data_IF_722659857000
#
_entry.id   IF_722659857000
#
_cell.length_a   1.000
_cell.length_b   1.000
_cell.length_c   1.000
_cell.angle_alpha   90.00
_cell.angle_beta   90.00
_cell.angle_gamma   90.00
#
_symmetry.space_group_name_H-M   'P 1'
#
loop_
_entity.id
_entity.type
_entity.pdbx_description
1 polymer ?
#
# COMPACT_ATOMS: atom_id res chain seq x y z
N UNK A 1 18.55 35.72 15.47
CA UNK A 1 18.53 34.38 15.46
C UNK A 1 18.97 34.10 14.13
N UNK A 2 19.86 33.21 13.48
CA UNK A 2 20.55 33.36 11.35
C UNK A 2 19.20 32.48 10.85
N UNK A 3 19.39 33.22 10.27
CA UNK A 3 18.71 32.53 8.74
C UNK A 3 18.61 31.01 8.77
N UNK A 4 19.77 30.66 9.22
CA UNK A 4 20.38 29.14 8.99
C UNK A 4 19.94 28.76 10.17
N UNK A 5 19.42 28.85 11.16
CA UNK A 5 19.01 27.90 12.22
C UNK A 5 17.68 26.82 12.19
N UNK A 6 16.80 27.28 11.29
CA UNK A 6 15.58 26.46 10.77
C UNK A 6 15.71 25.67 10.26
N UNK A 7 16.36 25.55 9.08
CA UNK A 7 17.70 25.07 8.00
C UNK A 7 18.32 23.85 8.68
N UNK A 8 18.99 24.41 9.97
CA UNK A 8 20.36 23.47 10.38
C UNK A 8 19.14 22.21 11.16
N UNK A 9 18.41 22.56 11.68
CA UNK A 9 17.26 22.36 12.73
C UNK A 9 16.64 21.22 11.98
N UNK A 10 16.38 21.28 10.51
CA UNK A 10 15.41 20.49 9.55
C UNK A 10 16.57 19.40 9.24
N UNK A 11 17.55 20.12 8.47
CA UNK A 11 18.49 18.67 7.99
C UNK A 11 18.76 17.73 9.23
N UNK A 12 19.01 18.14 10.83
CA UNK A 12 19.45 17.14 11.43
C UNK A 12 18.18 16.52 12.16
N UNK A 13 16.79 17.11 12.21
CA UNK A 13 15.57 16.11 12.16
C UNK A 13 15.68 15.25 11.24
N UNK A 14 15.67 15.69 9.50
CA UNK A 14 15.68 14.41 8.53
C UNK A 14 17.08 13.53 8.95
N UNK A 15 18.04 13.87 9.30
CA UNK A 15 18.88 12.82 9.79
C UNK A 15 18.74 11.77 10.48
N UNK A 16 18.37 12.32 11.53
CA UNK A 16 17.98 11.49 13.03
C UNK A 16 16.96 10.82 12.25
N UNK A 17 15.83 11.23 11.95
CA UNK A 17 14.37 10.42 11.40
C UNK A 17 14.87 9.37 10.26
N UNK A 18 16.15 9.74 9.68
CA UNK A 18 16.91 8.41 8.78
C UNK A 18 17.52 7.21 9.30
N UNK A 19 17.92 8.09 10.54
CA UNK A 19 19.07 6.92 11.80
C UNK A 19 17.92 6.17 12.01
N UNK A 20 16.96 6.37 11.98
CA UNK A 20 15.60 5.69 13.00
C UNK A 20 14.86 4.63 11.75
N UNK A 21 15.66 4.31 10.67
CA UNK A 21 14.69 4.34 9.77
C UNK A 21 13.76 4.45 8.99
N UNK A 22 13.56 5.96 9.32
CA UNK A 22 12.14 6.46 8.21
C UNK A 22 12.59 7.14 6.89
N UNK A 23 12.15 6.81 6.15
CA UNK A 23 12.52 7.11 4.91
C UNK A 23 12.19 8.84 4.13
N UNK A 24 11.51 9.29 4.98
CA UNK A 24 11.64 10.44 5.24
C UNK A 24 11.73 11.10 3.70
N UNK A 25 11.26 10.76 2.75
CA UNK A 25 10.72 10.87 1.34
C UNK A 25 9.89 11.95 1.08
N UNK A 26 9.09 12.21 1.76
CA UNK A 26 8.13 13.43 1.68
C UNK A 26 8.04 14.67 1.92
N UNK A 27 8.69 14.03 3.46
CA UNK A 27 9.31 14.51 4.33
C UNK A 27 10.23 16.02 3.57
N UNK A 28 11.17 15.51 3.08
CA UNK A 28 12.22 16.18 2.44
C UNK A 28 12.40 16.65 1.21
N UNK A 29 11.09 16.87 0.94
CA UNK A 29 10.08 17.78 0.13
C UNK A 29 9.16 19.11 0.35
N UNK A 30 8.23 18.70 1.23
CA UNK A 30 7.45 19.57 1.94
C UNK A 30 8.02 20.24 3.16
N UNK A 31 9.10 19.98 4.07
CA UNK A 31 9.49 20.75 5.51
C UNK A 31 10.28 21.73 4.62
N UNK A 32 10.99 21.88 3.97
CA UNK A 32 11.44 23.26 3.37
C UNK A 32 10.72 24.24 2.80
N UNK A 33 9.15 23.55 2.14
CA UNK A 33 8.38 24.98 1.82
C UNK A 33 7.64 25.50 2.87
N UNK A 34 7.72 24.51 4.32
CA UNK A 34 7.13 25.29 5.32
C UNK A 34 8.50 25.94 6.52
N UNK A 35 9.43 25.77 6.21
CA UNK A 35 10.77 26.96 6.83
C UNK A 35 10.46 28.21 5.78
N UNK A 36 10.40 28.00 4.43
CA UNK A 36 10.43 29.45 3.29
C UNK A 36 9.38 29.92 3.87
N UNK A 37 7.99 29.53 4.33
CA UNK A 37 6.51 30.32 4.73
C UNK A 37 6.89 31.12 5.66
N UNK A 38 7.71 29.96 6.85
CA UNK A 38 7.94 31.19 8.26
C UNK A 38 8.71 32.00 8.25
N UNK A 39 9.85 31.93 7.47
CA UNK A 39 10.56 32.79 6.87
C UNK A 39 10.73 34.31 6.35
N UNK A 40 9.61 33.59 5.20
CA UNK A 40 8.83 34.80 4.76
C UNK A 40 7.72 35.76 5.46
N UNK A 41 7.47 35.25 6.51
CA UNK A 41 6.75 35.71 7.71
C UNK A 41 7.69 36.92 8.86
N UNK A 42 8.62 36.58 8.19
CA UNK A 42 9.39 37.69 9.45
C UNK A 42 9.94 36.61 10.84
N UNK A 43 9.34 35.32 11.12
CA UNK A 43 9.34 34.65 11.95
C UNK A 43 10.13 33.65 12.28
N UNK A 44 11.59 33.95 13.08
CA UNK A 44 12.40 32.60 13.37
C UNK A 44 12.62 32.28 14.10
N UNK A 45 11.90 32.42 15.51
CA UNK A 45 11.46 31.50 16.59
C UNK A 45 10.74 32.46 17.84
N UNK A 46 10.12 31.91 18.62
CA UNK A 46 9.43 30.42 18.54
C UNK A 46 8.29 30.85 17.57
N UNK A 47 8.39 29.83 16.65
CA UNK A 47 7.11 29.32 15.60
C UNK A 47 5.30 28.84 16.43
N UNK A 48 4.16 29.53 16.29
CA UNK A 48 3.29 29.57 16.52
C UNK A 48 2.77 28.20 15.47
N UNK A 49 1.70 27.72 16.72
CA UNK A 49 1.11 26.48 16.38
C UNK A 49 0.02 27.16 14.97
N UNK A 50 -0.46 28.36 15.32
CA UNK A 50 -1.53 28.79 13.97
C UNK A 50 -0.81 28.91 12.86
N UNK A 51 0.57 29.58 12.71
CA UNK A 51 1.25 29.49 11.47
C UNK A 51 1.97 28.22 10.67
N UNK A 52 1.97 26.93 11.20
CA UNK A 52 1.43 25.42 10.69
C UNK A 52 0.07 25.55 9.49
N UNK A 53 -0.73 25.61 10.72
CA UNK A 53 -1.79 25.84 10.27
C UNK A 53 -2.37 26.24 9.18
N UNK A 54 -1.96 27.78 9.28
CA UNK A 54 -2.36 28.49 7.91
C UNK A 54 -1.56 28.01 6.45
N UNK A 55 -0.20 27.66 6.90
CA UNK A 55 0.70 26.71 5.61
C UNK A 55 -0.01 25.79 5.35
N UNK A 56 -0.40 24.61 6.19
CA UNK A 56 -1.06 23.81 5.79
C UNK A 56 -2.33 24.01 4.77
N UNK A 57 -2.81 24.80 5.22
CA UNK A 57 -4.22 25.54 4.86
C UNK A 57 -4.05 26.12 3.05
N UNK A 58 -2.97 27.30 3.24
CA UNK A 58 -2.58 27.83 2.26
C UNK A 58 -2.23 27.08 0.74
N UNK A 59 -1.62 25.90 1.02
CA UNK A 59 -0.96 25.15 -0.20
C UNK A 59 -2.52 23.68 -0.61
N UNK A 60 -3.37 23.92 0.46
CA UNK A 60 -4.34 22.43 -0.03
C UNK A 60 -5.56 23.31 -1.32
N UNK A 61 -5.35 24.16 -1.48
CA UNK A 61 -6.47 25.03 -1.92
C UNK A 61 -6.64 24.06 -3.67
N UNK A 62 -5.31 23.36 -4.06
CA UNK A 62 -5.31 22.66 -5.01
C UNK A 62 -5.56 20.84 -5.20
N UNK A 63 -5.61 20.59 -4.09
CA UNK A 63 -5.09 19.59 -2.93
C UNK A 63 -5.79 18.54 -2.39
N UNK A 64 -6.91 19.33 -1.89
CA UNK A 64 -8.51 19.07 -1.01
C UNK A 64 -7.49 18.80 0.62
N UNK A 65 -8.61 18.74 1.14
CA UNK A 65 -8.22 18.91 2.89
C UNK A 65 -7.70 17.43 3.17
N UNK A 66 -7.40 16.25 2.27
CA UNK A 66 -6.68 15.63 2.97
C UNK A 66 -5.21 16.27 2.77
N UNK A 67 -4.60 16.67 2.08
CA UNK A 67 -3.53 17.23 1.99
C UNK A 67 -2.81 18.06 2.95
N UNK A 68 -3.80 19.12 3.61
CA UNK A 68 -4.00 19.82 4.53
C UNK A 68 -3.51 19.40 5.97
N UNK A 69 -4.30 17.93 5.74
CA UNK A 69 -4.17 17.11 7.44
C UNK A 69 -2.80 16.65 7.36
N UNK A 70 -2.52 15.72 5.93
CA UNK A 70 -0.94 15.77 5.91
C UNK A 70 0.04 16.20 6.16
N UNK A 71 0.22 17.88 5.57
CA UNK A 71 1.01 18.67 5.94
C UNK A 71 1.16 19.17 7.19
N UNK A 72 -0.09 19.56 7.81
CA UNK A 72 0.26 19.66 9.51
C UNK A 72 0.64 18.62 10.04
N UNK A 73 0.75 17.22 9.93
CA UNK A 73 1.25 16.18 10.43
C UNK A 73 2.67 16.52 10.04
N UNK A 74 3.21 16.47 9.19
CA UNK A 74 4.72 16.56 8.56
C UNK A 74 4.97 18.06 9.78
N UNK A 75 4.40 18.81 9.47
CA UNK A 75 5.20 20.24 10.17
C UNK A 75 4.63 19.70 11.78
N UNK A 76 4.01 19.35 12.62
CA UNK A 76 4.16 18.91 13.59
C UNK A 76 5.20 18.16 13.93
N UNK A 77 5.36 16.90 13.50
CA UNK A 77 6.10 16.43 13.67
C UNK A 77 8.11 17.00 13.57
N UNK A 78 7.79 18.09 12.74
CA UNK A 78 9.36 18.87 13.19
C UNK A 78 9.12 19.61 14.12
N UNK A 79 8.12 20.38 14.87
CA UNK A 79 7.57 21.20 15.83
C UNK A 79 8.15 20.51 16.38
N UNK A 80 7.35 19.58 16.91
CA UNK A 80 7.72 18.29 17.87
C UNK A 80 9.40 18.07 18.64
N UNK A 81 10.13 17.83 17.38
CA UNK A 81 11.48 17.94 17.65
C UNK A 81 11.95 19.21 17.78
N UNK A 82 11.55 20.20 17.22
CA UNK A 82 12.08 22.11 17.46
C UNK A 82 12.05 22.52 19.08
N UNK A 83 10.88 21.52 19.62
CA UNK A 83 11.07 22.20 20.72
C UNK A 83 12.37 21.94 22.16
N UNK A 84 13.16 20.94 21.35
CA UNK A 84 13.96 20.23 22.35
C UNK A 84 15.53 21.33 22.26
N UNK A 85 15.42 22.47 21.35
CA UNK A 85 15.95 23.81 21.24
C UNK A 85 15.64 25.00 21.25
N UNK A 86 13.87 25.28 20.82
CA UNK A 86 13.19 26.01 21.24
C UNK A 86 12.14 26.10 21.89
N UNK A 87 12.33 26.11 23.61
CA UNK A 87 10.80 25.23 23.79
C UNK A 87 9.79 26.10 23.95
N UNK A 88 9.89 27.15 23.48
CA UNK A 88 8.73 28.28 23.33
C UNK A 88 8.08 27.99 21.43
N UNK A 89 8.49 27.12 21.42
CA UNK A 89 7.64 26.84 19.99
C UNK A 89 6.72 25.44 20.39
N UNK A 90 5.14 26.44 20.00
CA UNK A 90 3.63 25.89 19.23
C UNK A 90 3.70 24.42 18.48
N UNK A 91 3.35 23.52 19.13
CA UNK A 91 3.25 22.32 18.39
C UNK A 91 1.06 22.12 18.26
N UNK A 92 1.17 22.24 17.07
CA UNK A 92 -0.52 22.25 16.69
C UNK A 92 -1.06 21.30 17.37
N UNK A 93 -1.76 21.02 17.90
CA UNK A 93 -2.63 19.30 18.74
C UNK A 93 -3.37 18.80 17.31
N UNK A 94 -3.56 17.34 18.02
CA UNK A 94 -4.00 16.50 17.17
C UNK A 94 -5.43 16.51 16.99
N UNK A 95 -6.07 16.45 15.60
CA UNK A 95 -7.44 17.14 15.29
C UNK A 95 -7.85 18.08 15.09
N UNK A 96 -6.73 19.54 14.64
CA UNK A 96 -7.09 20.55 14.17
C UNK A 96 -8.10 20.25 13.08
N UNK A 97 -7.39 19.51 11.97
CA UNK A 97 -7.82 19.28 10.32
C UNK A 97 -8.39 18.08 10.42
N UNK A 98 -9.46 17.75 10.13
CA UNK A 98 -9.98 16.72 9.79
C UNK A 98 -9.20 15.53 8.65
N UNK A 99 -9.54 14.52 9.49
CA UNK A 99 -8.77 13.44 8.82
C UNK A 99 -9.31 12.56 7.51
N UNK A 100 -8.87 12.85 6.56
CA UNK A 100 -9.67 12.11 5.54
C UNK A 100 -9.95 10.69 5.74
N UNK A 101 -11.49 10.53 5.00
CA UNK A 101 -11.68 9.57 5.35
C UNK A 101 -11.57 8.52 4.97
N UNK A 102 -11.17 7.52 5.08
CA UNK A 102 -10.32 6.27 4.09
C UNK A 102 -11.54 5.71 3.00
N UNK A 103 -11.45 5.99 1.80
CA UNK A 103 -12.38 5.89 0.74
C UNK A 103 -12.40 4.25 0.66
N UNK A 104 -13.91 4.03 0.13
CA UNK A 104 -14.19 2.30 0.04
C UNK A 104 -12.91 2.06 -1.04
N UNK A 105 -12.23 0.59 -0.70
CA UNK A 105 -11.66 0.01 -1.84
C UNK A 105 -12.37 -0.31 -2.75
N UNK A 106 -11.32 -0.43 -4.45
CA UNK A 106 -11.65 -0.80 -5.63
C UNK A 106 -11.30 -2.11 -5.24
N UNK A 107 -12.43 -2.87 -5.19
CA UNK A 107 -12.22 -4.84 -5.58
C UNK A 107 -12.98 -5.46 -6.60
N UNK A 108 -11.84 -6.13 -7.30
CA UNK A 108 -12.06 -7.00 -8.46
C UNK A 108 -12.99 -7.91 -8.58
N UNK A 109 -14.25 -8.49 -9.38
CA UNK A 109 -14.10 -9.36 -9.85
C UNK A 109 -13.87 -10.21 -10.40
N UNK A 110 -14.42 -11.75 -10.26
CA UNK A 110 -13.91 -12.64 -11.22
C UNK A 110 -13.72 -12.27 -12.09
N UNK A 111 -14.78 -12.09 -12.80
CA UNK A 111 -14.61 -11.75 -14.48
C UNK A 111 -13.30 -10.62 -14.51
N UNK A 112 -13.55 -9.83 -13.84
CA UNK A 112 -12.43 -8.59 -14.41
C UNK A 112 -11.06 -9.02 -13.84
N UNK A 113 -10.99 -9.71 -13.08
CA UNK A 113 -9.43 -10.46 -12.52
C UNK A 113 -9.16 -11.33 -13.93
N UNK A 114 -10.06 -12.09 -14.62
CA UNK A 114 -9.54 -12.92 -15.80
C UNK A 114 -9.67 -12.02 -16.79
N UNK A 115 -10.27 -10.83 -16.87
CA UNK A 115 -10.18 -9.92 -18.27
C UNK A 115 -8.73 -9.42 -18.23
N UNK A 116 -8.49 -8.74 -17.01
CA UNK A 116 -7.08 -8.08 -16.89
C UNK A 116 -6.03 -9.60 -17.07
N UNK A 117 -6.09 -10.71 -17.10
CA UNK A 117 -5.27 -11.57 -16.89
C UNK A 117 -5.03 -11.53 -18.29
N UNK A 118 -6.20 -12.19 -19.19
CA UNK A 118 -5.90 -12.14 -20.61
C UNK A 118 -5.62 -11.01 -21.56
N UNK A 119 -5.89 -9.82 -21.27
CA UNK A 119 -5.31 -8.93 -21.57
C UNK A 119 -3.66 -8.06 -21.35
N UNK A 120 -3.12 -8.99 -20.30
CA UNK A 120 -2.00 -8.46 -19.72
C UNK A 120 -1.00 -9.86 -20.68
N UNK A 121 -1.72 -11.03 -20.76
CA UNK A 121 -1.36 -11.95 -22.28
C UNK A 121 -0.85 -11.40 -23.61
N UNK A 122 -2.06 -10.67 -24.02
CA UNK A 122 -2.15 -10.04 -25.37
C UNK A 122 -1.78 -9.15 -25.42
N UNK A 123 -0.55 -8.55 -24.50
CA UNK A 123 0.66 -7.21 -24.29
C UNK A 123 1.27 -7.47 -25.56
N UNK A 124 1.64 -6.09 -25.72
CA UNK A 124 3.01 -5.82 -27.02
C UNK A 124 4.06 -5.11 -26.19
N UNK A 125 5.10 -5.30 -26.78
CA UNK A 125 5.31 -6.34 -27.82
C UNK A 125 5.52 -7.56 -28.21
N UNK A 126 4.40 -8.53 -28.41
CA UNK A 126 4.41 -9.73 -28.98
C UNK A 126 6.20 -10.58 -28.93
N UNK A 127 6.40 -11.30 -28.08
CA UNK A 127 7.99 -12.00 -28.30
C UNK A 127 8.96 -11.29 -27.26
N UNK A 128 8.29 -10.11 -26.45
CA UNK A 128 8.73 -9.93 -25.47
C UNK A 128 8.19 -10.01 -23.88
N UNK A 129 9.20 -10.37 -23.23
CA UNK A 129 8.95 -10.45 -21.74
C UNK A 129 7.66 -10.18 -20.79
N UNK A 130 7.15 -8.70 -21.68
CA UNK A 130 6.37 -7.55 -20.80
C UNK A 130 4.85 -8.77 -20.67
N UNK A 131 4.35 -9.42 -21.21
CA UNK A 131 3.19 -10.31 -21.45
C UNK A 131 3.29 -11.29 -20.10
N UNK A 132 4.55 -11.73 -19.94
CA UNK A 132 4.48 -12.81 -19.09
C UNK A 132 4.98 -12.22 -17.89
N UNK A 133 5.34 -10.70 -17.97
CA UNK A 133 5.72 -10.45 -17.00
C UNK A 133 4.39 -9.40 -15.87
N UNK A 134 3.41 -9.03 -17.16
CA UNK A 134 2.31 -8.52 -16.52
C UNK A 134 1.24 -9.41 -16.01
N UNK A 135 0.90 -10.52 -16.79
CA UNK A 135 0.10 -11.88 -16.61
C UNK A 135 1.07 -12.33 -15.46
N UNK A 136 2.19 -13.10 -15.02
CA UNK A 136 2.30 -12.94 -13.45
C UNK A 136 2.31 -12.61 -12.58
N UNK A 137 2.97 -10.88 -12.53
CA UNK A 137 2.58 -10.00 -11.80
C UNK A 137 1.28 -10.16 -11.14
N UNK A 138 -0.21 -10.37 -12.42
CA UNK A 138 -1.49 -10.01 -11.75
C UNK A 138 -1.85 -11.11 -11.14
N UNK A 139 -1.21 -12.16 -11.47
CA UNK A 139 -1.69 -13.73 -10.87
C UNK A 139 -1.12 -13.41 -9.40
N UNK A 140 0.53 -13.47 -9.30
CA UNK A 140 1.00 -13.31 -8.29
C UNK A 140 -0.34 -12.74 -7.22
N UNK A 141 -0.12 -11.23 -7.50
CA UNK A 141 -0.97 -10.41 -6.60
C UNK A 141 -1.99 -10.81 -6.18
N UNK A 142 -3.11 -11.52 -7.23
CA UNK A 142 -4.41 -11.87 -6.90
C UNK A 142 -4.28 -13.32 -5.95
N UNK A 143 -3.68 -13.75 -6.26
CA UNK A 143 -3.22 -14.73 -5.49
C UNK A 143 -2.77 -14.87 -4.19
N UNK A 144 -1.86 -13.98 -3.71
CA UNK A 144 -1.31 -13.42 -2.65
C UNK A 144 -1.51 -12.38 -1.27
N UNK A 145 -2.17 -11.11 -2.18
CA UNK A 145 -2.50 -10.03 -1.99
C UNK A 145 -0.89 -9.52 -1.36
N UNK A 146 0.44 -9.55 -1.93
CA UNK A 146 1.59 -9.26 -1.95
C UNK A 146 1.35 -7.86 -1.83
N UNK A 147 1.51 -6.73 -1.39
CA UNK A 147 2.19 -4.88 -1.55
C UNK A 147 2.90 -4.98 -3.40
N UNK A 148 2.76 -4.29 -3.86
CA UNK A 148 3.36 -4.20 -5.32
C UNK A 148 4.34 -3.60 -5.22
N UNK A 149 4.83 -2.96 -4.19
CA UNK A 149 6.35 -2.57 -3.91
C UNK A 149 7.03 -4.46 -3.00
N UNK A 150 6.64 -4.99 -2.80
CA UNK A 150 7.13 -6.28 -2.44
C UNK A 150 7.49 -7.24 -3.44
N UNK A 151 6.41 -6.87 -4.45
CA UNK A 151 6.30 -7.99 -5.69
C UNK A 151 7.77 -7.37 -6.78
N UNK A 152 7.78 -6.20 -6.87
CA UNK A 152 8.58 -5.89 -7.83
C UNK A 152 9.84 -5.74 -7.30
N UNK A 153 10.36 -5.67 -5.55
CA UNK A 153 11.36 -5.99 -5.10
C UNK A 153 11.78 -7.71 -4.93
N UNK A 154 10.94 -8.53 -5.83
CA UNK A 154 11.19 -9.82 -5.18
C UNK A 154 12.74 -10.07 -6.46
N UNK A 155 13.46 -10.43 -5.53
CA UNK A 155 14.85 -11.31 -6.13
C UNK A 155 14.56 -12.70 -6.08
N UNK A 156 15.70 -13.23 -7.47
CA UNK A 156 15.51 -14.32 -7.81
C UNK A 156 16.03 -15.51 -6.81
N UNK A 157 16.49 -15.54 -5.55
CA UNK A 157 16.96 -16.14 -4.17
C UNK A 157 16.18 -16.17 -3.06
N UNK A 158 14.56 -14.62 -3.39
CA UNK A 158 13.74 -14.94 -2.76
C UNK A 158 12.77 -16.07 -3.21
N UNK A 159 12.83 -16.46 -4.49
CA UNK A 159 11.54 -17.12 -4.79
C UNK A 159 11.74 -18.48 -4.69
N UNK A 160 11.54 -19.80 -3.84
CA UNK A 160 11.82 -20.69 -3.37
C UNK A 160 10.62 -21.47 -4.08
N UNK A 161 10.42 -22.00 -4.98
CA UNK A 161 9.61 -22.81 -5.79
C UNK A 161 10.53 -24.17 -5.53
N UNK A 162 11.22 -24.98 -4.89
CA UNK A 162 11.95 -26.11 -5.14
C UNK A 162 11.12 -26.67 -3.77
N UNK A 163 10.73 -25.53 -2.68
CA UNK A 163 10.04 -26.09 -1.36
C UNK A 163 9.08 -26.59 -1.52
N UNK A 164 8.95 -26.86 -0.50
CA UNK A 164 7.27 -28.19 -0.16
C UNK A 164 6.70 -27.29 1.27
N UNK A 165 5.68 -26.63 1.41
CA UNK A 165 5.63 -25.66 0.14
C UNK A 165 6.21 -24.73 -0.85
N UNK A 166 6.34 -24.50 -1.95
CA UNK A 166 6.81 -23.45 -2.76
C UNK A 166 6.23 -22.25 -1.65
N UNK A 167 7.41 -21.46 -1.97
CA UNK A 167 7.03 -19.91 -0.53
C UNK A 167 8.16 -18.75 -1.84
N UNK A 168 7.50 -17.94 -0.96
CA UNK A 168 8.32 -16.50 -1.26
C UNK A 168 9.17 -15.78 0.22
N UNK A 169 10.47 -15.11 0.06
CA UNK A 169 10.74 -14.77 1.14
C UNK A 169 10.75 -13.27 1.48
N UNK A 170 9.90 -12.43 2.16
CA UNK A 170 9.76 -11.51 1.82
C UNK A 170 10.41 -10.75 2.73
N UNK A 171 11.80 -10.28 2.18
CA UNK A 171 12.48 -9.47 2.85
C UNK A 171 12.48 -7.65 3.37
N UNK A 172 12.64 -7.39 4.56
CA UNK A 172 13.27 -5.98 4.47
C UNK A 172 11.79 -4.95 4.20
N UNK A 173 10.91 -5.00 4.59
CA UNK A 173 9.02 -4.98 4.59
C UNK A 173 9.10 -3.38 5.50
N UNK A 174 8.22 -2.38 5.22
CA UNK A 174 8.04 -1.44 5.82
C UNK A 174 8.17 -1.65 7.82
N UNK A 175 9.16 -0.93 8.44
CA UNK A 175 9.56 -1.56 9.47
C UNK A 175 10.41 -2.96 9.71
N UNK A 176 11.61 -3.08 8.72
CA UNK A 176 12.22 -4.14 8.75
C UNK A 176 11.64 -5.30 9.32
N UNK A 177 10.68 -5.62 8.65
CA UNK A 177 10.14 -7.24 9.16
C UNK A 177 10.00 -7.98 7.59
N UNK A 178 10.48 -9.29 8.10
CA UNK A 178 10.77 -10.11 6.72
C UNK A 178 9.57 -11.34 7.43
N UNK A 179 8.68 -11.75 6.38
CA UNK A 179 8.02 -13.08 6.36
C UNK A 179 7.98 -13.61 5.04
N UNK A 180 7.69 -15.11 5.86
CA UNK A 180 7.37 -15.95 4.43
C UNK A 180 6.29 -15.88 4.03
N UNK A 181 6.16 -16.15 2.78
CA UNK A 181 4.30 -16.29 2.30
C UNK A 181 4.39 -17.35 0.90
N UNK A 182 3.64 -18.35 1.94
CA UNK A 182 3.44 -19.69 0.97
C UNK A 182 2.45 -19.86 -0.50
N UNK A 183 3.10 -20.78 -1.59
CA UNK A 183 2.48 -20.00 -2.63
C UNK A 183 1.36 -21.55 -2.79
N UNK A 184 0.36 -21.64 -3.35
CA UNK A 184 0.03 -22.42 -3.88
C UNK A 184 0.02 -22.89 -5.21
N UNK A 185 0.56 -24.46 -5.45
CA UNK A 185 0.98 -24.84 -6.70
C UNK A 185 1.08 -23.61 -7.72
N UNK A 186 -0.82 -23.93 -8.23
CA UNK A 186 -0.41 -22.97 -9.75
C UNK A 186 0.07 -21.57 -9.43
N UNK A 187 0.20 -21.43 -8.45
CA UNK A 187 0.93 -19.91 -8.74
C UNK A 187 2.33 -19.93 -8.62
N UNK A 188 3.09 -21.13 -8.07
CA UNK A 188 4.18 -21.51 -8.03
C UNK A 188 4.58 -21.40 -9.59
N UNK A 189 3.84 -22.81 -10.59
CA UNK A 189 3.93 -22.99 -11.90
C UNK A 189 3.65 -22.02 -12.95
N UNK A 190 3.05 -20.82 -12.66
CA UNK A 190 3.13 -19.68 -13.22
C UNK A 190 4.32 -19.00 -13.11
N UNK A 191 5.30 -18.81 -11.58
CA UNK A 191 6.55 -18.39 -11.69
C UNK A 191 7.46 -18.84 -12.23
N UNK A 192 7.22 -20.36 -12.09
CA UNK A 192 8.19 -20.91 -13.20
C UNK A 192 8.15 -20.97 -14.72
N UNK A 193 7.00 -21.11 -15.22
CA UNK A 193 7.35 -20.56 -16.37
C UNK A 193 7.66 -19.08 -16.80
N UNK A 194 7.33 -18.21 -15.96
CA UNK A 194 7.94 -17.02 -15.64
C UNK A 194 9.73 -17.06 -15.91
N UNK A 195 10.09 -17.41 -15.14
CA UNK A 195 11.62 -17.75 -14.60
C UNK A 195 12.13 -18.47 -16.03
N UNK A 196 11.32 -19.48 -16.74
CA UNK A 196 11.84 -20.29 -18.09
C UNK A 196 12.08 -19.33 -19.28
N UNK A 197 10.79 -18.15 -19.20
CA UNK A 197 10.74 -17.28 -19.93
C UNK A 197 11.82 -16.48 -20.54
N UNK A 198 12.01 -16.16 -18.90
CA UNK A 198 13.65 -14.89 -18.89
C UNK A 198 14.35 -15.79 -19.04
N UNK A 199 14.97 -16.66 -18.70
CA UNK A 199 16.25 -17.45 -19.29
C UNK A 199 15.82 -17.32 -20.40
N UNK A 200 14.95 -18.03 -21.61
CA UNK A 200 14.97 -17.91 -22.88
C UNK A 200 15.59 -16.43 -23.69
N UNK A 201 14.41 -15.49 -22.70
CA UNK A 201 14.70 -14.64 -23.88
C UNK A 201 16.07 -13.75 -23.57
N UNK A 202 16.90 -14.38 -22.34
CA UNK A 202 18.75 -14.35 -22.39
C UNK A 202 18.52 -12.42 -21.45
N UNK A 203 17.33 -12.36 -20.14
CA UNK A 203 17.75 -11.59 -18.88
C UNK A 203 17.93 -12.10 -17.40
N UNK A 204 18.57 -13.79 -17.74
CA UNK A 204 19.42 -13.99 -16.70
C UNK A 204 20.19 -13.68 -16.52
N UNK A 205 20.81 -13.49 -15.52
CA UNK A 205 22.01 -12.79 -15.13
C UNK A 205 22.52 -10.96 -15.25
N UNK A 206 21.32 -10.59 -16.13
CA UNK A 206 21.47 -9.21 -16.00
C UNK A 206 21.44 -8.18 -14.54
N UNK A 207 20.15 -9.02 -14.21
CA UNK A 207 20.30 -8.12 -12.69
C UNK A 207 19.76 -9.55 -11.81
N UNK A 208 19.22 -9.05 -10.32
CA UNK A 208 19.40 -9.77 -9.03
C UNK A 208 17.78 -9.97 -9.23
N UNK A 209 17.06 -8.98 -9.99
CA UNK A 209 15.44 -9.07 -9.77
C UNK A 209 14.74 -10.04 -10.48
N UNK A 210 13.86 -10.92 -9.83
CA UNK A 210 13.14 -11.71 -10.12
C UNK A 210 11.93 -10.92 -11.20
N UNK A 211 11.07 -10.04 -11.20
CA UNK A 211 10.23 -9.31 -12.55
C UNK A 211 11.21 -8.51 -12.92
N UNK A 212 11.91 -8.13 -14.08
CA UNK A 212 12.55 -7.21 -15.08
C UNK A 212 12.20 -6.67 -15.64
N UNK A 213 12.55 -5.34 -15.86
CA UNK A 213 12.05 -4.80 -17.50
C UNK A 213 12.28 -5.07 -18.41
N UNK A 214 11.85 -4.41 -19.98
CA UNK A 214 12.30 -4.76 -20.82
C UNK A 214 14.01 -4.54 -21.44
N UNK A 215 15.05 -4.00 -20.69
CA UNK A 215 15.89 -3.70 -20.51
C UNK A 215 16.24 -4.31 -19.71
N UNK A 216 16.30 -5.55 -18.90
CA UNK A 216 16.61 -6.41 -18.16
C UNK A 216 17.16 -5.76 -16.64
N UNK A 217 16.53 -4.77 -16.45
CA UNK A 217 16.75 -3.81 -15.03
C UNK A 217 15.43 -3.80 -14.40
N UNK A 218 15.93 -3.87 -12.84
CA UNK A 218 14.87 -3.99 -11.77
C UNK A 218 13.65 -2.99 -12.09
N UNK A 219 12.09 -4.12 -12.12
CA UNK A 219 11.14 -3.18 -12.61
C UNK A 219 10.40 -1.50 -11.57
N UNK A 220 10.76 -0.84 -12.56
CA UNK A 220 9.73 0.37 -11.75
C UNK A 220 8.73 0.54 -11.75
N UNK A 221 8.10 1.09 -10.29
CA UNK A 221 6.33 1.24 -10.02
C UNK A 221 5.78 1.90 -10.92
N UNK A 222 6.10 3.06 -11.58
CA UNK A 222 6.01 4.26 -12.51
C UNK A 222 5.33 3.42 -13.90
N UNK A 223 6.39 2.29 -13.94
CA UNK A 223 6.57 1.69 -15.06
C UNK A 223 5.03 0.91 -15.34
N UNK A 224 5.01 0.11 -14.00
CA UNK A 224 4.03 -0.98 -14.20
C UNK A 224 2.37 -0.68 -13.85
N UNK A 225 2.70 0.59 -13.01
CA UNK A 225 1.50 1.75 -12.52
C UNK A 225 1.02 1.92 -14.27
N UNK A 226 1.53 2.64 -15.33
CA UNK A 226 1.36 3.18 -16.54
C UNK A 226 0.76 1.95 -17.42
N UNK A 227 1.35 0.54 -17.26
CA UNK A 227 0.75 -0.63 -17.89
C UNK A 227 -0.26 -1.23 -17.67
N UNK A 228 -0.56 -1.12 -16.18
CA UNK A 228 -1.84 -1.36 -15.02
C UNK A 228 -2.93 -0.79 -15.89
N UNK A 229 -2.96 0.57 -15.72
CA UNK A 229 -3.97 1.71 -16.18
C UNK A 229 -3.86 1.46 -17.87
N UNK A 230 -3.50 1.05 -19.06
CA UNK A 230 -3.34 0.94 -20.02
C UNK A 230 -4.66 -0.39 -20.32
N UNK A 231 -4.29 -1.21 -19.20
CA UNK A 231 -5.01 -2.69 -19.51
C UNK A 231 -6.03 -2.16 -18.99
N UNK A 232 -6.60 -1.31 -17.63
CA UNK A 232 -7.67 -1.34 -16.85
C UNK A 232 -8.42 -0.57 -18.58
N UNK A 233 -8.29 0.43 -19.24
CA UNK A 233 -8.39 1.28 -20.48
C UNK A 233 -9.01 -0.10 -21.39
N UNK A 234 -8.03 -1.26 -21.58
CA UNK A 234 -8.89 -2.22 -22.72
C UNK A 234 -9.50 -2.96 -22.55
N UNK A 235 -9.82 -3.13 -21.23
CA UNK A 235 -10.84 -3.96 -20.70
C UNK A 235 -11.96 -3.39 -20.26
N UNK A 236 -12.29 -1.99 -20.37
CA UNK A 236 -12.99 -0.88 -19.70
C UNK A 236 -13.42 -1.09 -18.14
N UNK A 237 -12.70 -1.08 -17.51
CA UNK A 237 -12.45 -1.11 -15.84
C UNK A 237 -12.39 0.28 -15.83
N UNK A 238 -13.27 1.29 -14.93
CA UNK A 238 -13.02 2.17 -14.61
C UNK A 238 -13.05 1.95 -13.05
N UNK A 239 -13.17 3.76 -12.16
CA UNK A 239 -13.90 3.90 -11.13
C UNK A 239 -15.35 3.53 -10.77
N UNK A 240 -15.75 2.92 -10.04
CA UNK A 240 -16.98 2.89 -9.55
C UNK A 240 -17.97 4.23 -9.15
N UNK A 241 -18.72 4.45 -9.42
CA UNK A 241 -20.23 5.49 -8.33
C UNK A 241 -19.63 5.30 -7.09
N UNK A 242 -19.06 6.66 -6.59
CA UNK A 242 -18.68 7.45 -5.20
C UNK A 242 -17.29 6.07 -4.92
N UNK A 243 -16.62 5.61 -5.87
CA UNK A 243 -15.60 4.94 -5.39
C UNK A 243 -14.00 5.23 -5.83
N UNK A 244 -13.35 4.54 -5.40
CA UNK A 244 -11.60 4.95 -6.26
C UNK A 244 -11.29 4.72 -7.38
N UNK A 245 -10.95 4.89 -8.41
CA UNK A 245 -10.43 3.83 -9.16
C UNK A 245 -9.46 2.82 -8.86
N UNK A 246 -9.41 1.75 -9.92
CA UNK A 246 -8.83 0.35 -9.86
C UNK A 246 -7.44 0.82 -10.10
N UNK A 247 -6.12 0.22 -9.23
CA UNK A 247 -5.17 0.57 -8.94
C UNK A 247 -4.76 -0.77 -8.39
N UNK A 248 -2.64 -0.76 -8.31
CA UNK A 248 -2.32 -2.25 -8.07
C UNK A 248 -2.33 -2.65 -6.67
N UNK A 249 -3.32 -1.55 -5.95
CA UNK A 249 -3.26 -1.90 -4.18
C UNK A 249 -4.65 -2.92 -4.34
N UNK A 250 -5.51 -2.65 -5.46
CA UNK A 250 -6.83 -2.99 -5.33
C UNK A 250 -6.91 -4.21 -5.39
N UNK A 251 -5.74 -5.33 -6.01
CA UNK A 251 -5.53 -6.68 -5.82
C UNK A 251 -5.39 -7.13 -4.20
N UNK A 252 -4.79 -6.46 -3.69
CA UNK A 252 -4.38 -6.98 -1.93
C UNK A 252 -5.76 -6.64 -1.33
N UNK A 253 -6.67 -5.70 -1.84
CA UNK A 253 -7.94 -5.43 -0.94
C UNK A 253 -8.96 -6.65 -1.56
N UNK A 254 -8.82 -6.88 -2.51
CA UNK A 254 -9.90 -7.86 -3.30
C UNK A 254 -9.40 -9.19 -2.29
N UNK A 255 -8.09 -9.64 -2.58
CA UNK A 255 -7.26 -10.93 -1.89
C UNK A 255 -8.11 -10.79 -0.07
N UNK A 256 -7.99 -9.65 0.29
CA UNK A 256 -8.10 -9.49 1.81
C UNK A 256 -9.80 -9.88 2.01
N UNK A 257 -10.20 -9.58 1.16
CA UNK A 257 -11.90 -9.49 1.04
C UNK A 257 -12.53 -10.56 0.83
N UNK A 258 -12.00 -11.30 -0.52
CA UNK A 258 -12.37 -12.69 -0.84
C UNK A 258 -11.57 -13.68 -0.15
N UNK A 259 -10.58 -13.52 0.99
CA UNK A 259 -10.94 -14.56 2.31
C UNK A 259 -11.14 -14.98 3.44
N UNK A 260 -11.85 -13.06 3.85
CA UNK A 260 -12.71 -13.54 4.75
C UNK A 260 -14.32 -13.42 4.00
N UNK A 261 -14.75 -13.22 2.92
CA UNK A 261 -15.85 -14.12 2.51
C UNK A 261 -16.00 -15.30 2.70
N UNK A 262 -15.01 -16.11 1.53
CA UNK A 262 -15.15 -17.59 2.01
C UNK A 262 -14.74 -18.10 3.62
N UNK A 263 -14.28 -17.82 4.23
CA UNK A 263 -13.89 -18.00 5.92
C UNK A 263 -15.95 -17.51 6.80
N UNK A 264 -15.95 -16.59 6.08
CA UNK A 264 -17.76 -16.33 6.84
C UNK A 264 -18.65 -17.33 5.92
N UNK A 265 -18.73 -17.95 4.05
CA UNK A 265 -19.54 -18.76 3.69
C UNK A 265 -19.05 -20.23 4.29
N UNK A 266 -17.70 -20.42 4.97
CA UNK A 266 -17.67 -21.82 5.35
C UNK A 266 -18.00 -22.13 6.67
N UNK A 267 -18.55 -20.80 7.21
CA UNK A 267 -18.83 -20.87 8.91
C UNK A 267 -17.66 -21.00 9.88
N UNK A 268 -16.57 -20.50 9.70
CA UNK A 268 -15.13 -20.21 10.09
C UNK A 268 -15.54 -19.32 11.22
N UNK A 269 -14.72 -18.68 12.14
CA UNK A 269 -14.52 -17.94 12.93
C UNK A 269 -13.65 -16.54 11.93
N UNK A 270 -13.90 -15.33 11.69
CA UNK A 270 -13.05 -15.03 11.14
C UNK A 270 -12.42 -14.09 11.81
N UNK A 271 -13.16 -14.01 13.06
CA UNK A 271 -12.14 -13.02 14.35
C UNK A 271 -11.40 -13.42 14.67
N UNK A 272 -11.31 -14.86 15.10
CA UNK A 272 -9.83 -16.02 15.17
C UNK A 272 -8.67 -15.99 14.32
N UNK A 273 -9.58 -15.81 13.25
CA UNK A 273 -8.21 -15.65 11.61
C UNK A 273 -8.23 -14.40 11.01
N UNK A 274 -8.38 -13.34 11.67
CA UNK A 274 -8.20 -12.60 11.02
C UNK A 274 -6.45 -11.82 11.67
N UNK A 275 -6.04 -12.29 12.55
CA UNK A 275 -4.63 -11.90 13.13
C UNK A 275 -3.96 -12.60 12.26
N UNK A 276 -4.31 -14.14 11.83
CA UNK A 276 -2.96 -14.56 11.16
C UNK A 276 -3.50 -14.18 9.39
N UNK A 277 -4.59 -13.47 8.87
CA UNK A 277 -4.42 -12.79 7.66
C UNK A 277 -3.46 -11.59 7.94
N UNK A 278 -3.77 -10.75 9.08
CA UNK A 278 -2.47 -10.01 8.95
C UNK A 278 -1.48 -9.91 8.96
N UNK A 279 -0.98 -11.11 10.08
CA UNK A 279 0.72 -11.61 9.69
C UNK A 279 1.09 -11.83 8.43
N UNK A 280 0.02 -12.93 7.53
CA UNK A 280 0.48 -12.70 6.47
C UNK A 280 0.39 -12.07 5.70
N UNK A 281 -0.42 -10.98 5.75
CA UNK A 281 -0.32 -9.83 4.30
C UNK A 281 0.93 -8.63 4.91
N UNK A 282 1.53 -9.31 6.23
CA UNK A 282 2.09 -8.32 7.03
C UNK A 282 1.75 -6.62 7.16
N UNK A 283 0.65 -6.98 7.86
CA UNK A 283 0.13 -5.49 8.68
C UNK A 283 0.93 -5.29 10.15
N UNK A 284 1.32 -4.03 10.25
CA UNK A 284 1.87 -3.92 11.78
C UNK A 284 1.02 -3.71 12.45
N UNK A 285 -0.25 -3.05 12.52
CA UNK A 285 -1.32 -3.09 13.38
C UNK A 285 -2.85 -3.66 12.66
N UNK A 286 -3.00 -4.70 13.93
CA UNK A 286 -4.32 -5.30 13.29
C UNK A 286 -5.76 -4.51 12.79
N UNK A 287 -5.71 -3.26 13.38
CA UNK A 287 -6.64 -2.63 12.91
C UNK A 287 -6.60 -2.49 11.31
N UNK A 288 -5.68 -2.34 11.02
CA UNK A 288 -5.11 -2.38 9.19
C UNK A 288 -6.36 -3.57 8.39
N UNK A 289 -6.30 -4.61 9.57
CA UNK A 289 -7.47 -5.81 8.83
C UNK A 289 -8.98 -5.54 9.31
N UNK A 290 -8.66 -5.17 10.51
CA UNK A 290 -10.33 -4.78 10.79
C UNK A 290 -10.91 -3.46 10.22
N UNK A 291 -10.49 -2.64 9.66
CA UNK A 291 -10.98 -1.81 8.55
C UNK A 291 -11.83 -2.54 7.29
N UNK A 292 -11.14 -3.48 6.77
CA UNK A 292 -12.51 -4.66 5.83
C UNK A 292 -13.11 -4.92 5.97
N UNK A 293 -13.60 -5.35 7.54
CA UNK A 293 -14.82 -5.82 8.15
C UNK A 293 -15.99 -4.42 7.75
N UNK A 294 -15.06 -3.41 8.36
CA UNK A 294 -16.07 -2.52 8.51
C UNK A 294 -16.61 -1.15 6.81
N UNK A 295 -15.78 -1.79 5.71
CA UNK A 295 -15.68 -0.63 5.23
C UNK A 295 -16.02 -1.50 3.99
N UNK A 296 -16.51 -2.72 3.48
CA UNK A 296 -16.97 -3.58 2.62
C UNK A 296 -18.38 -4.09 3.07
N UNK A 297 -19.41 -3.78 2.54
CA UNK A 297 -20.62 -3.79 2.22
C UNK A 297 -21.03 -5.05 2.54
N UNK A 298 -20.58 -5.87 1.36
CA UNK A 298 -20.33 -7.22 1.25
C UNK A 298 -19.37 -8.02 2.40
N UNK A 299 -19.03 -7.83 3.12
CA UNK A 299 -18.77 -8.50 4.44
C UNK A 299 -19.70 -8.51 5.94
N UNK A 300 -19.79 -7.12 5.78
CA UNK A 300 -20.82 -6.98 6.67
C UNK A 300 -22.34 -7.81 6.18
N UNK A 301 -22.82 -7.51 5.13
CA UNK A 301 -24.27 -8.64 4.65
C UNK A 301 -24.03 -9.91 5.15
N UNK A 302 -22.63 -10.57 4.77
CA UNK A 302 -22.59 -11.81 4.71
C UNK A 302 -22.60 -12.24 6.44
N UNK A 303 -22.25 -11.29 7.30
CA UNK A 303 -21.92 -11.19 8.86
C UNK A 303 -23.67 -10.80 9.02
N UNK A 304 -23.82 -10.41 8.49
CA UNK A 304 -25.57 -10.03 8.92
C UNK A 304 -26.39 -11.17 8.86
N UNK A 305 -26.41 -12.04 7.17
CA UNK A 305 -27.15 -13.20 7.41
C UNK A 305 -27.17 -14.27 8.43
N UNK A 306 -25.50 -14.41 8.86
CA UNK A 306 -25.40 -15.52 9.73
C UNK A 306 -25.65 -14.87 10.87
N UNK A 307 -25.72 -13.57 11.57
CA UNK A 307 -26.40 -13.32 13.16
C UNK A 307 -27.95 -13.70 12.54
N UNK A 308 -28.31 -13.33 11.46
CA UNK A 308 -30.31 -14.20 11.48
C UNK A 308 -30.56 -15.26 11.24
N UNK A 309 -29.65 -16.50 10.65
CA UNK A 309 -29.43 -17.62 10.90
C UNK A 309 -29.20 -18.07 12.03
N UNK A 310 -28.67 -17.56 12.83
CA UNK A 310 -27.93 -17.88 14.41
C UNK A 310 -29.09 -17.71 15.17
N UNK A 311 -29.79 -16.44 14.99
CA UNK A 311 -31.05 -15.61 15.70
C UNK A 311 -32.35 -16.52 15.54
N UNK A 312 -32.40 -17.18 14.63
CA UNK A 312 -33.29 -18.36 14.74
C UNK A 312 -33.12 -19.30 14.51
N UNK A 313 -31.90 -19.61 14.61
CA UNK A 313 -31.53 -21.55 15.41
C UNK A 313 -31.58 -21.43 16.70
N UNK A 314 -31.16 -20.16 17.41
CA UNK A 314 -31.43 -19.99 19.05
C UNK A 314 -32.78 -19.60 19.78
N UNK A 315 -34.02 -19.37 19.01
CA UNK A 315 -34.61 -18.55 19.26
C UNK A 315 -36.15 -19.69 19.48
N UNK A 316 -35.70 -21.03 20.07
CA UNK A 316 -37.03 -21.35 20.53
C UNK A 316 -36.95 -21.28 22.51
N UNK A 317 -37.42 -20.58 22.65
CA UNK A 317 -37.52 -20.38 24.49
C UNK A 317 -38.53 -21.39 25.45
N UNK A 318 -39.25 -22.11 25.07
CA UNK A 318 -40.07 -22.78 25.08
C UNK A 318 -39.95 -24.58 23.98
N UNK A 319 -39.21 -24.94 24.45
CA UNK A 319 -39.08 -26.79 23.97
C UNK A 319 -38.55 -27.49 25.09
#
# INVERSE_FOLDING_TARGET
MNDDFLDSQLVAYLRLREALGFQMRAEKIILPAFIAFVKARGCTSPIRAQMALEWACQESAHRGPSGAARRLSMARGFLTYLQASAPDTDVPGPGLLPSPRRPKPYLFTSTQLAALFAAAQASRPHGSLRPHTLSTLIGLLSSTGLRIGEAIRLRVDHVKLDHDPPQLHILETKFHKSRIVPLHPSTADHLRCYAEQRAHLHYDGLSDAFFVSEQGNHLKYLTLHNWFARLCQRVAIGPTTGGRAPCLTSFRHTFAVTRMQRWYQQGLDVQALLPHLSVYLGHVKPQESYWYLTSVPELLSTAAQRFETYAHVGGDPHA
#
